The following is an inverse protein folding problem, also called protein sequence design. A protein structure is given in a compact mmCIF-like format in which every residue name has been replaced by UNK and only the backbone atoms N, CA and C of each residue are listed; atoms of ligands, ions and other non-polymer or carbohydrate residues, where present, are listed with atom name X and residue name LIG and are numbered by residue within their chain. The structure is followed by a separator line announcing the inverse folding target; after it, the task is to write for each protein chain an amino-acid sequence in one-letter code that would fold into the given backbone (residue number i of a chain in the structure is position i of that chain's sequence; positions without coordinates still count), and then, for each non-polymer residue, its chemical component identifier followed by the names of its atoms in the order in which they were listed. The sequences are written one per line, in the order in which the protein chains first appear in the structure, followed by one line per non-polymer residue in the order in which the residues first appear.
data_IF_792944576328
#
_entry.id   IF_792944576328
#
_cell.length_a   1.000
_cell.length_b   1.000
_cell.length_c   1.000
_cell.angle_alpha   90.00
_cell.angle_beta   90.00
_cell.angle_gamma   90.00
#
_symmetry.space_group_name_H-M   'P 1'
#
loop_
_entity.id
_entity.type
_entity.pdbx_description
1 polymer ?
#
# COMPACT_ATOMS: atom_id res chain seq x y z
N UNK A 1 8.65 -4.89 1.31
CA UNK A 1 8.33 -5.96 0.60
C UNK A 1 6.92 -5.73 0.02
N UNK A 2 6.62 -5.95 -1.22
CA UNK A 2 5.68 -5.84 -2.49
C UNK A 2 4.24 -7.00 -2.00
N UNK A 3 3.43 -6.96 -1.22
CA UNK A 3 2.32 -7.37 -0.85
C UNK A 3 1.34 -7.85 -2.57
N UNK A 4 1.95 -7.93 -3.16
CA UNK A 4 1.17 -8.31 -4.36
C UNK A 4 0.86 -9.72 -5.23
N UNK A 5 1.07 -10.87 -4.45
CA UNK A 5 0.94 -12.69 -4.50
C UNK A 5 0.92 -13.13 -3.42
N UNK A 6 0.54 -12.67 -2.12
CA UNK A 6 0.26 -13.67 -0.68
C UNK A 6 -0.98 -14.45 -1.01
N UNK A 7 -1.09 -15.61 -1.42
CA UNK A 7 -2.26 -16.58 -1.49
C UNK A 7 -3.02 -16.68 -0.53
N UNK A 8 -4.07 -16.86 -0.24
CA UNK A 8 -5.31 -16.72 0.57
C UNK A 8 -5.87 -18.78 0.65
N UNK A 9 -5.58 -19.50 2.04
CA UNK A 9 -6.42 -20.48 1.91
C UNK A 9 -7.08 -20.43 3.07
N UNK A 10 -8.26 -21.11 2.50
CA UNK A 10 -9.84 -21.09 3.69
C UNK A 10 -9.70 -22.61 4.43
N UNK A 11 -9.40 -22.58 5.67
CA UNK A 11 -9.54 -23.98 6.57
C UNK A 11 -10.74 -24.16 7.23
N UNK A 12 -11.13 -25.59 7.25
CA UNK A 12 -12.78 -25.49 7.75
C UNK A 12 -12.81 -25.31 9.21
N UNK A 13 -11.39 -25.62 10.19
CA UNK A 13 -11.60 -25.05 11.09
C UNK A 13 -10.70 -24.30 12.18
N UNK A 14 -10.94 -22.84 11.29
CA UNK A 14 -10.43 -22.06 11.81
C UNK A 14 -11.68 -21.04 11.79
N UNK A 15 -12.10 -20.64 12.89
CA UNK A 15 -13.16 -19.69 13.19
C UNK A 15 -13.22 -18.12 11.88
N UNK A 16 -14.73 -17.65 11.95
CA UNK A 16 -14.75 -17.16 10.18
C UNK A 16 -13.75 -16.00 11.05
N UNK A 17 -14.04 -15.31 11.91
CA UNK A 17 -13.08 -13.97 12.50
C UNK A 17 -11.84 -14.29 12.67
N UNK A 18 -10.95 -15.65 12.48
CA UNK A 18 -9.45 -16.00 12.92
C UNK A 18 -8.80 -15.75 11.53
N UNK A 19 -7.50 -15.46 11.70
CA UNK A 19 -6.43 -15.53 10.09
C UNK A 19 -5.07 -14.84 10.83
N UNK A 20 -4.36 -15.98 10.48
CA UNK A 20 -2.94 -16.30 10.45
C UNK A 20 -2.27 -15.95 9.43
N UNK A 21 -1.04 -15.49 9.24
CA UNK A 21 -0.09 -14.83 8.18
C UNK A 21 1.10 -15.77 8.89
N UNK A 22 1.38 -16.82 7.40
CA UNK A 22 2.43 -18.10 7.51
C UNK A 22 3.10 -17.70 6.59
N UNK A 23 4.41 -17.58 6.87
CA UNK A 23 5.82 -17.81 6.02
C UNK A 23 6.46 -18.50 6.56
N UNK A 24 7.30 -18.91 5.86
CA UNK A 24 8.48 -20.31 5.34
C UNK A 24 8.90 -20.68 7.13
N UNK A 25 9.78 -19.75 7.68
CA UNK A 25 10.07 -19.50 8.89
C UNK A 25 9.06 -19.97 9.67
N UNK A 26 7.84 -19.64 9.94
CA UNK A 26 7.00 -19.68 10.86
C UNK A 26 5.84 -21.02 10.85
N UNK A 27 6.12 -21.76 9.55
CA UNK A 27 5.16 -22.52 9.14
C UNK A 27 5.36 -23.47 9.93
N UNK A 28 6.49 -24.12 10.83
CA UNK A 28 6.46 -24.88 11.62
C UNK A 28 5.32 -24.95 13.26
N UNK A 29 5.46 -23.55 13.13
CA UNK A 29 4.98 -22.58 14.55
C UNK A 29 2.96 -22.74 14.34
N UNK A 30 2.58 -23.38 13.15
CA UNK A 30 1.33 -23.71 12.77
C UNK A 30 0.60 -25.00 13.52
N UNK A 31 -0.63 -24.84 14.37
CA UNK A 31 -1.01 -26.31 14.35
C UNK A 31 -0.88 -27.04 13.58
N UNK A 32 -0.79 -28.47 14.35
CA UNK A 32 -0.42 -29.72 13.07
C UNK A 32 -2.02 -29.93 12.58
N UNK A 33 -3.19 -29.46 12.94
CA UNK A 33 -4.40 -30.03 12.30
C UNK A 33 -4.57 -29.23 11.40
N UNK A 34 -4.14 -27.53 11.56
CA UNK A 34 -4.11 -26.91 10.45
C UNK A 34 -3.18 -26.66 9.38
N UNK A 35 -2.24 -27.13 9.90
CA UNK A 35 -0.68 -27.44 8.92
C UNK A 35 -1.23 -27.50 7.65
N UNK A 36 -2.08 -28.90 6.89
CA UNK A 36 -2.16 -29.55 5.82
C UNK A 36 -1.18 -29.17 4.91
N UNK A 37 -1.90 -29.29 3.42
CA UNK A 37 -0.60 -28.62 2.26
C UNK A 37 -0.38 -27.07 2.34
N UNK A 38 0.07 -26.36 3.45
CA UNK A 38 0.33 -24.99 3.18
C UNK A 38 1.20 -24.67 2.33
N UNK A 39 1.05 -23.76 1.21
CA UNK A 39 2.03 -22.94 0.69
C UNK A 39 2.42 -21.80 1.15
N UNK A 40 3.70 -21.85 1.24
CA UNK A 40 4.51 -20.60 2.05
C UNK A 40 4.54 -19.19 0.44
N UNK A 41 5.06 -18.04 1.08
CA UNK A 41 3.96 -17.14 1.99
C UNK A 41 2.38 -17.32 1.81
N UNK A 42 1.23 -17.34 2.87
CA UNK A 42 0.21 -17.45 2.62
C UNK A 42 -0.60 -16.37 3.98
N UNK A 43 -2.04 -15.74 3.19
CA UNK A 43 -2.87 -16.13 4.73
C UNK A 43 -3.98 -17.15 4.92
N UNK A 44 -3.67 -17.77 6.18
CA UNK A 44 -4.88 -18.98 6.61
C UNK A 44 -5.65 -18.22 7.22
N UNK A 45 -7.30 -18.72 6.65
CA UNK A 45 -8.22 -17.96 7.21
C UNK A 45 -9.32 -18.77 7.50
N UNK A 46 -10.98 -18.27 8.57
CA UNK A 46 -11.75 -19.44 8.16
C UNK A 46 -12.76 -18.45 7.63
N UNK A 47 -12.17 -17.38 6.91
CA UNK A 47 -13.35 -16.51 5.70
C UNK A 47 -12.05 -15.55 4.61
N UNK A 48 -12.49 -16.76 3.41
CA UNK A 48 -11.85 -16.25 2.56
C UNK A 48 -11.76 -14.92 1.88
N UNK A 49 -13.52 -14.35 1.98
CA UNK A 49 -13.80 -13.11 1.12
C UNK A 49 -13.67 -12.11 2.22
N UNK A 50 -13.84 -12.33 3.95
CA UNK A 50 -13.55 -11.40 4.63
C UNK A 50 -11.79 -11.07 4.97
N UNK A 51 -10.53 -11.95 4.37
CA UNK A 51 -9.55 -11.77 4.30
C UNK A 51 -8.99 -10.86 3.16
N UNK A 52 -9.87 -11.35 1.48
CA UNK A 52 -9.76 -10.26 0.44
C UNK A 52 -10.19 -9.30 0.69
N UNK A 53 -10.98 -8.80 1.24
CA UNK A 53 -11.41 -7.13 1.71
C UNK A 53 -10.10 -6.39 2.43
N UNK A 54 -9.91 -7.52 3.24
CA UNK A 54 -9.26 -6.80 4.05
C UNK A 54 -7.95 -6.35 3.64
N UNK A 55 -7.12 -7.50 2.79
CA UNK A 55 -5.83 -7.53 2.20
C UNK A 55 -6.18 -6.02 1.23
N UNK A 56 -7.57 -5.92 0.78
CA UNK A 56 -7.53 -4.93 -0.55
C UNK A 56 -7.36 -3.88 0.17
N UNK A 57 -7.77 -3.36 1.10
CA UNK A 57 -8.15 -2.46 1.93
C UNK A 57 -6.44 -2.03 2.37
N UNK A 58 -5.80 -2.97 2.94
CA UNK A 58 -4.38 -2.54 3.56
C UNK A 58 -3.48 -1.88 1.92
N UNK A 59 -3.78 -2.80 0.92
CA UNK A 59 -3.45 -2.59 -0.10
C UNK A 59 -3.37 -1.14 -0.85
N UNK A 60 -4.99 -0.75 -0.44
CA UNK A 60 -5.13 0.19 -1.01
C UNK A 60 -4.54 1.45 -0.11
N UNK A 61 -4.44 1.52 1.36
CA UNK A 61 -3.91 2.20 2.09
C UNK A 61 -2.43 2.30 1.70
N UNK A 62 -1.54 0.99 1.17
CA UNK A 62 -0.48 1.21 1.02
C UNK A 62 0.11 1.98 -0.44
N UNK A 63 -0.73 1.98 -0.83
CA UNK A 63 -0.57 3.03 -2.29
C UNK A 63 -1.04 4.56 -2.35
N UNK A 64 -1.15 4.66 -0.78
CA UNK A 64 -1.79 5.94 -0.52
C UNK A 64 -0.96 6.86 -0.01
N UNK A 65 0.19 5.93 0.43
CA UNK A 65 1.55 6.86 1.03
C UNK A 65 1.88 7.25 0.01
N UNK A 66 2.50 6.57 -0.90
CA UNK A 66 3.41 7.19 -2.32
C UNK A 66 2.59 8.22 -3.12
N UNK A 67 1.18 8.39 -2.82
CA UNK A 67 -0.06 8.79 -3.57
C UNK A 67 0.32 10.43 -2.73
N UNK A 68 0.18 10.71 -1.46
CA UNK A 68 0.58 11.53 -1.07
C UNK A 68 1.60 12.76 -0.74
N UNK A 69 2.83 11.63 -1.34
CA UNK A 69 4.06 12.11 -1.54
C UNK A 69 4.41 12.50 -3.05
N UNK A 70 3.62 11.88 -4.16
CA UNK A 70 2.86 12.37 -4.90
C UNK A 70 2.19 14.23 -5.31
N UNK A 71 1.57 13.68 -4.67
CA UNK A 71 0.68 15.01 -4.58
C UNK A 71 1.44 16.12 -3.70
N UNK A 72 2.30 15.62 -2.51
CA UNK A 72 3.00 16.99 -2.23
C UNK A 72 4.38 17.69 -3.22
N UNK A 73 5.08 16.37 -3.70
CA UNK A 73 5.93 17.00 -5.19
C UNK A 73 5.73 17.73 -6.46
N UNK A 74 3.92 17.12 -6.65
CA UNK A 74 3.24 17.86 -7.67
C UNK A 74 2.70 19.18 -7.16
N UNK A 75 2.63 19.79 -5.60
CA UNK A 75 2.23 20.89 -5.64
C UNK A 75 3.69 22.08 -5.49
N UNK A 76 4.74 21.35 -5.13
CA UNK A 76 5.76 21.82 -4.61
C UNK A 76 6.72 22.09 -6.22
N UNK A 77 6.12 21.44 -7.41
CA UNK A 77 6.71 21.35 -8.39
C UNK A 77 5.87 22.93 -8.79
N UNK A 78 4.19 22.49 -8.88
CA UNK A 78 3.32 23.97 -9.31
C UNK A 78 3.52 25.20 -8.73
N UNK A 79 4.44 25.22 -7.20
CA UNK A 79 4.52 26.36 -6.71
C UNK A 79 5.56 26.82 -7.05
N UNK A 80 6.89 26.16 -7.37
CA UNK A 80 7.93 26.61 -8.40
C UNK A 80 7.40 27.26 -9.40
N UNK A 81 6.79 26.30 -10.47
CA UNK A 81 6.61 27.40 -11.62
C UNK A 81 5.32 28.12 -11.37
N UNK A 82 5.03 28.78 -10.74
CA UNK A 82 4.34 29.66 -10.23
C UNK A 82 5.40 30.66 -9.72
N UNK A 83 6.48 30.88 -8.92
CA UNK A 83 6.88 31.36 -8.46
C UNK A 83 7.89 31.66 -9.66
N UNK A 84 8.53 31.19 -10.71
CA UNK A 84 9.20 31.65 -11.79
C UNK A 84 8.28 32.35 -12.69
N UNK A 85 6.67 32.13 -12.87
CA UNK A 85 5.91 32.95 -13.48
C UNK A 85 5.99 34.36 -13.10
N UNK A 86 6.24 33.97 -11.91
CA UNK A 86 6.04 35.79 -11.07
C UNK A 86 7.11 36.65 -11.31
N UNK A 87 8.74 35.39 -11.42
CA UNK A 87 9.65 37.17 -11.31
C UNK A 87 9.72 36.97 -13.24
N UNK A 88 9.57 35.89 -13.30
CA UNK A 88 9.38 36.42 -15.47
C UNK A 88 8.93 37.68 -15.25
N UNK A 89 7.44 37.35 -15.02
CA UNK A 89 6.12 39.12 -15.14
C UNK A 89 7.23 39.94 -14.43
N UNK A 90 7.87 40.46 -13.10
CA UNK A 90 8.74 40.96 -12.69
C UNK A 90 10.03 41.78 -13.60
N UNK A 91 10.54 40.86 -14.27
CA UNK A 91 11.71 41.44 -14.98
C UNK A 91 11.04 41.76 -16.07
N UNK A 92 10.14 41.87 -16.56
CA UNK A 92 9.06 42.65 -17.46
C UNK A 92 8.81 43.68 -17.40
N UNK A 93 8.56 44.30 -16.20
CA UNK A 93 8.22 45.49 -15.69
C UNK A 93 9.56 46.41 -15.08
N UNK A 94 10.31 46.44 -15.45
CA UNK A 94 11.62 47.65 -15.42
C UNK A 94 11.42 48.42 -16.21
N UNK A 95 10.98 49.54 -15.93
CA UNK A 95 10.90 50.70 -16.90
C UNK A 95 12.19 51.31 -16.84
N UNK A 96 12.59 51.06 -18.63
CA UNK A 96 13.80 51.87 -19.03
C UNK A 96 13.62 53.36 -18.53
N UNK A 97 14.33 53.71 -17.70
CA UNK A 97 14.32 54.86 -17.76
C UNK A 97 14.24 56.06 -18.89
N UNK A 98 13.66 56.95 -19.14
CA UNK A 98 14.04 58.19 -19.69
C UNK A 98 12.56 59.44 -18.79
#
# INVERSE_FOLDING_TARGET
MKLFAINIIEHPDLAADEAWVVFDENAPQVPEDLRGNLSVPCILTGNRSRAERTLALLQAISIDQPLTTAIERARQRMRRTKRLAVMASSLETSPASV
#
